data_IF_807578518518
#
_entry.id   IF_807578518518
#
_cell.length_a   1.000
_cell.length_b   1.000
_cell.length_c   1.000
_cell.angle_alpha   90.00
_cell.angle_beta   90.00
_cell.angle_gamma   90.00
#
_symmetry.space_group_name_H-M   'P 1'
#
loop_
_entity.id
_entity.type
_entity.pdbx_description
1 polymer ?
#
# COMPACT_ATOMS: atom_id res chain seq x y z
N UNK A 1 2.37 -12.90 -22.50
CA UNK A 1 1.67 -12.76 -20.78
C UNK A 1 2.71 -13.34 -19.61
N UNK A 2 3.28 -12.46 -19.11
CA UNK A 2 3.99 -12.44 -17.83
C UNK A 2 3.46 -12.52 -16.92
N UNK A 3 3.65 -13.57 -15.89
CA UNK A 3 3.39 -13.73 -14.43
C UNK A 3 4.29 -13.35 -13.31
N UNK A 4 3.82 -12.17 -12.90
CA UNK A 4 4.97 -11.44 -11.43
C UNK A 4 4.10 -11.95 -10.12
N UNK A 5 5.24 -12.12 -9.31
CA UNK A 5 4.72 -12.53 -8.04
C UNK A 5 5.51 -11.58 -7.09
N UNK A 6 5.02 -11.05 -6.18
CA UNK A 6 5.53 -10.05 -5.14
C UNK A 6 5.17 -11.00 -3.60
N UNK A 7 6.11 -10.68 -3.20
CA UNK A 7 6.29 -11.85 -1.87
C UNK A 7 7.17 -12.50 -2.11
N UNK A 8 7.01 -13.71 -0.71
CA UNK A 8 8.37 -15.05 -1.23
C UNK A 8 7.23 -15.90 -2.08
N UNK A 9 7.75 -16.79 -2.30
CA UNK A 9 7.25 -17.58 -3.30
C UNK A 9 5.88 -18.87 -2.40
N UNK A 10 6.47 -19.07 -0.89
CA UNK A 10 5.41 -19.76 -0.24
C UNK A 10 4.55 -19.11 0.21
N UNK A 11 4.23 -17.27 0.21
CA UNK A 11 3.42 -16.61 0.84
C UNK A 11 3.37 -15.26 0.08
N UNK A 12 2.95 -15.11 -1.35
CA UNK A 12 2.76 -14.13 -2.29
C UNK A 12 1.64 -12.85 -1.56
N UNK A 13 2.35 -11.53 -1.99
CA UNK A 13 1.15 -10.86 -1.41
C UNK A 13 0.40 -10.68 -2.40
N UNK A 14 0.94 -10.81 -3.12
CA UNK A 14 -0.23 -10.99 -4.66
C UNK A 14 0.57 -11.72 -5.99
N UNK A 15 -0.22 -12.29 -7.24
CA UNK A 15 0.16 -12.19 -8.49
C UNK A 15 -0.42 -11.87 -9.11
N UNK A 16 -0.08 -11.38 -9.86
CA UNK A 16 -0.41 -10.28 -11.00
C UNK A 16 -0.21 -10.82 -12.55
N UNK A 17 -0.43 -10.69 -13.80
CA UNK A 17 -0.60 -10.94 -15.57
C UNK A 17 -0.31 -9.74 -16.02
N UNK A 18 1.15 -9.28 -16.20
CA UNK A 18 1.33 -8.32 -17.36
C UNK A 18 1.47 -8.67 -18.70
N UNK A 19 0.92 -7.94 -19.96
CA UNK A 19 1.35 -8.20 -21.18
C UNK A 19 2.22 -7.24 -21.79
N UNK A 20 2.90 -7.64 -23.19
CA UNK A 20 3.71 -6.51 -23.75
C UNK A 20 3.63 -5.10 -23.57
N UNK A 21 1.73 -5.41 -24.66
CA UNK A 21 1.12 -3.87 -24.73
C UNK A 21 0.90 -3.43 -23.12
N UNK A 22 0.87 -3.97 -21.76
CA UNK A 22 0.39 -3.17 -20.51
C UNK A 22 1.81 -2.29 -20.28
N UNK A 23 3.04 -3.03 -20.81
CA UNK A 23 4.30 -2.45 -20.47
C UNK A 23 5.18 -1.38 -21.53
N UNK A 24 4.10 -1.38 -22.58
CA UNK A 24 5.06 -0.25 -23.85
C UNK A 24 5.14 0.54 -23.05
N UNK A 25 4.18 1.79 -23.16
CA UNK A 25 4.43 2.61 -22.59
C UNK A 25 4.95 2.87 -21.23
N UNK A 26 5.74 3.67 -20.65
CA UNK A 26 6.63 3.89 -19.66
C UNK A 26 5.87 4.55 -17.93
N UNK A 27 4.67 4.95 -18.53
CA UNK A 27 3.82 5.76 -17.75
C UNK A 27 2.81 5.15 -17.53
N UNK A 28 1.67 4.80 -18.39
CA UNK A 28 0.43 4.36 -18.61
C UNK A 28 0.63 2.84 -18.46
N UNK A 29 1.74 2.00 -18.49
CA UNK A 29 2.17 1.08 -18.18
C UNK A 29 2.28 1.06 -16.13
N UNK A 30 3.41 1.60 -15.66
CA UNK A 30 2.83 1.76 -14.39
C UNK A 30 1.61 1.83 -14.15
N UNK A 31 0.57 2.61 -14.61
CA UNK A 31 -1.01 2.92 -13.88
C UNK A 31 -1.86 1.77 -14.17
N UNK A 32 -1.76 1.22 -15.20
CA UNK A 32 -1.97 -0.41 -15.44
C UNK A 32 -1.16 -1.35 -14.39
N UNK A 33 -0.06 -1.49 -13.87
CA UNK A 33 0.21 -2.37 -12.97
C UNK A 33 -0.24 -1.96 -11.33
N UNK A 34 -0.38 -0.93 -11.22
CA UNK A 34 -0.79 -0.18 -10.22
C UNK A 34 -2.15 -0.96 -10.24
N UNK A 35 -3.16 -0.56 -11.29
CA UNK A 35 -4.52 -1.17 -10.93
C UNK A 35 -4.54 -2.34 -10.81
N UNK A 36 -3.88 -3.21 -11.80
CA UNK A 36 -3.80 -5.00 -11.37
C UNK A 36 -3.28 -4.91 -9.90
N UNK A 37 -2.48 -4.73 -9.61
CA UNK A 37 -1.64 -4.83 -8.03
C UNK A 37 -2.70 -4.29 -7.11
N UNK A 38 -3.77 -3.40 -7.04
CA UNK A 38 -4.77 -3.19 -6.43
C UNK A 38 -5.79 -3.82 -6.21
N UNK A 39 -6.12 -4.86 -7.37
CA UNK A 39 -7.30 -5.31 -7.39
C UNK A 39 -7.21 -6.43 -6.58
N UNK A 40 -5.85 -7.36 -6.58
CA UNK A 40 -5.27 -8.35 -6.14
C UNK A 40 -4.64 -8.46 -4.69
N UNK A 41 -4.16 -6.83 -4.17
CA UNK A 41 -3.09 -6.72 -3.13
C UNK A 41 -4.06 -6.54 -1.65
N UNK A 42 -3.87 -8.00 -0.64
CA UNK A 42 -4.13 -7.52 0.52
C UNK A 42 -3.14 -6.81 1.73
N UNK A 43 -3.64 -5.18 1.18
CA UNK A 43 -3.15 -4.10 2.26
C UNK A 43 -3.70 -4.91 3.92
N UNK A 44 -2.60 -4.71 4.71
CA UNK A 44 -3.01 -4.78 5.92
C UNK A 44 -4.32 -4.00 6.33
N UNK A 45 -5.48 -3.74 6.89
CA UNK A 45 -6.36 -2.64 7.69
C UNK A 45 -5.13 -1.53 8.07
N UNK A 46 -6.33 -0.41 8.47
CA UNK A 46 -5.39 0.78 8.94
C UNK A 46 -6.74 1.25 9.72
N UNK A 47 -6.56 1.00 10.94
CA UNK A 47 -7.54 1.73 11.79
C UNK A 47 -7.33 2.72 13.11
N UNK A 48 -8.34 3.12 13.69
CA UNK A 48 -7.35 3.30 14.91
C UNK A 48 -6.89 2.99 16.14
N UNK A 49 -6.91 1.51 16.19
CA UNK A 49 -6.72 0.26 16.77
C UNK A 49 -5.77 0.27 16.88
N UNK A 50 -5.40 0.15 15.42
CA UNK A 50 -3.70 -0.14 14.74
C UNK A 50 -2.88 0.64 14.46
N UNK A 51 -3.13 1.62 14.11
CA UNK A 51 -2.36 2.63 13.40
C UNK A 51 -1.31 2.75 13.89
N UNK A 52 -0.52 2.38 15.85
CA UNK A 52 0.54 2.53 16.27
C UNK A 52 1.74 1.16 16.22
N UNK A 53 0.77 0.04 15.54
CA UNK A 53 1.55 -1.04 15.55
C UNK A 53 2.61 -1.30 14.75
N UNK A 54 2.98 -0.65 13.48
CA UNK A 54 3.74 -0.69 12.68
C UNK A 54 4.55 0.69 12.56
N UNK A 55 5.71 0.61 12.14
CA UNK A 55 6.60 1.78 12.00
C UNK A 55 5.20 1.98 10.19
N UNK A 56 5.94 3.31 10.09
CA UNK A 56 4.71 4.14 8.70
C UNK A 56 5.67 3.62 7.35
N UNK A 57 4.99 2.63 6.83
CA UNK A 57 4.92 2.16 5.61
C UNK A 57 6.04 1.27 5.40
N UNK A 58 5.77 0.31 6.87
CA UNK A 58 6.21 -0.95 7.10
C UNK A 58 5.06 -2.08 6.01
N UNK A 59 5.63 -2.42 4.76
CA UNK A 59 5.26 -2.94 3.81
C UNK A 59 6.58 -3.57 2.92
N UNK A 60 7.47 -4.10 3.39
CA UNK A 60 8.27 -4.87 3.18
C UNK A 60 7.68 -5.95 2.41
N UNK A 61 8.08 -5.25 0.78
CA UNK A 61 6.96 -6.09 -0.27
C UNK A 61 8.36 -7.52 -0.73
N UNK A 62 8.82 -7.84 0.19
CA UNK A 62 10.35 -8.96 0.14
C UNK A 62 10.54 -8.90 -1.08
N UNK A 63 9.94 -10.06 -2.56
CA UNK A 63 11.17 -10.28 -3.37
C UNK A 63 9.80 -10.25 -4.33
N UNK A 64 10.28 -9.76 -6.31
CA UNK A 64 9.86 -9.88 -6.83
C UNK A 64 10.34 -10.43 -8.24
N UNK A 65 9.68 -11.41 -8.52
CA UNK A 65 9.74 -12.94 -9.40
C UNK A 65 8.96 -12.86 -10.18
N UNK A 66 9.67 -12.91 -11.67
CA UNK A 66 8.68 -12.89 -12.89
C UNK A 66 8.90 -15.09 -13.31
N UNK A 67 8.03 -15.29 -14.51
CA UNK A 67 7.71 -16.45 -14.98
C UNK A 67 8.86 -16.51 -15.72
N UNK A 68 8.94 -15.82 -16.42
CA UNK A 68 10.11 -15.47 -18.08
C UNK A 68 11.40 -14.65 -17.70
N UNK A 69 11.93 -14.26 -18.01
CA UNK A 69 12.75 -13.65 -18.76
C UNK A 69 12.30 -12.09 -19.13
N UNK A 70 11.93 -10.98 -17.93
CA UNK A 70 11.50 -10.29 -18.99
C UNK A 70 12.87 -8.72 -19.01
N UNK A 71 12.07 -7.96 -19.85
CA UNK A 71 12.98 -6.25 -19.96
C UNK A 71 12.94 -5.39 -18.59
N UNK A 72 13.49 -4.48 -18.62
CA UNK A 72 13.41 -3.35 -17.56
C UNK A 72 12.35 -2.39 -17.65
N UNK A 73 11.02 -2.69 -18.63
CA UNK A 73 9.78 -1.84 -18.54
C UNK A 73 8.86 -2.50 -17.68
N UNK A 74 9.00 -4.06 -17.70
CA UNK A 74 8.24 -4.89 -16.40
C UNK A 74 8.36 -4.59 -14.87
N UNK A 75 9.88 -4.32 -14.90
CA UNK A 75 10.87 -3.87 -13.75
C UNK A 75 9.77 -2.30 -13.74
N UNK A 76 10.03 -1.93 -14.29
CA UNK A 76 9.54 -0.99 -13.69
C UNK A 76 8.37 -0.08 -13.93
N UNK A 77 7.64 -0.99 -14.03
CA UNK A 77 5.85 -1.35 -13.87
C UNK A 77 5.47 -1.40 -12.43
N UNK A 78 5.93 -2.60 -12.22
CA UNK A 78 5.90 -3.21 -11.43
C UNK A 78 6.54 -2.46 -10.09
N UNK A 79 8.08 -2.33 -10.47
CA UNK A 79 8.11 -1.35 -8.97
C UNK A 79 7.85 0.43 -8.43
N UNK A 80 7.64 0.57 -9.53
CA UNK A 80 6.84 1.96 -9.35
C UNK A 80 5.27 1.76 -9.00
N UNK A 81 4.38 1.26 -9.49
CA UNK A 81 3.02 0.79 -9.09
C UNK A 81 3.25 0.44 -7.45
N UNK A 82 4.01 -0.76 -7.07
CA UNK A 82 4.71 -1.04 -5.63
C UNK A 82 4.85 0.12 -4.79
N UNK A 83 5.67 1.02 -5.18
CA UNK A 83 5.76 2.60 -4.40
C UNK A 83 4.80 3.50 -4.44
N UNK A 84 4.05 3.51 -5.54
CA UNK A 84 2.97 4.27 -5.13
C UNK A 84 1.83 3.88 -4.30
N UNK A 85 1.37 2.31 -4.34
CA UNK A 85 0.54 1.72 -3.68
C UNK A 85 1.04 1.91 -1.99
N UNK A 86 2.73 1.92 -1.87
CA UNK A 86 3.40 2.33 -0.37
C UNK A 86 2.44 3.46 0.14
N UNK A 87 3.44 4.33 -0.84
CA UNK A 87 3.15 6.13 -0.18
C UNK A 87 1.30 6.10 -0.10
N UNK A 88 0.67 5.53 -0.82
CA UNK A 88 -0.91 6.04 -0.19
C UNK A 88 -1.13 5.34 0.78
N UNK A 89 -0.32 4.00 1.20
CA UNK A 89 -0.84 3.12 2.57
C UNK A 89 -0.25 4.34 3.72
N UNK A 90 0.90 4.98 3.42
CA UNK A 90 1.99 5.66 4.72
C UNK A 90 0.65 7.14 4.79
N UNK A 91 -0.01 7.39 3.53
CA UNK A 91 -0.68 8.84 3.78
C UNK A 91 -1.94 8.30 4.38
N UNK A 92 -2.49 7.13 4.60
CA UNK A 92 -3.53 6.64 4.93
C UNK A 92 -3.07 6.32 6.91
N UNK A 93 -1.92 5.67 6.75
CA UNK A 93 -1.63 5.41 8.09
C UNK A 93 -1.46 6.73 8.91
N UNK A 94 -0.84 8.21 8.63
CA UNK A 94 -0.58 9.05 9.05
C UNK A 94 -1.87 9.99 9.34
N UNK A 95 -2.60 9.80 8.47
CA UNK A 95 -4.36 10.18 9.03
C UNK A 95 -4.71 10.10 9.99
N UNK A 96 -4.70 8.62 10.52
CA UNK A 96 -5.17 7.64 11.46
C UNK A 96 -5.21 8.14 12.62
N UNK A 97 -3.24 7.82 12.06
CA UNK A 97 -2.46 8.32 13.33
C UNK A 97 -3.03 10.32 13.99
N UNK A 98 -3.38 10.79 13.06
CA UNK A 98 -3.87 12.35 13.12
C UNK A 98 -4.98 12.29 13.80
N UNK A 99 -5.87 11.56 13.59
CA UNK A 99 -7.32 10.95 14.27
C UNK A 99 -7.29 10.53 16.02
N UNK A 100 -6.44 9.79 15.89
CA UNK A 100 -6.54 9.20 16.88
C UNK A 100 -5.73 10.34 18.23
N UNK A 101 -4.47 11.10 17.76
CA UNK A 101 -4.36 12.40 18.63
C UNK A 101 -5.26 13.68 19.19
N UNK A 102 -5.94 14.05 17.77
CA UNK A 102 -7.25 14.23 18.20
C UNK A 102 -8.31 14.01 19.18
N UNK A 103 -9.24 12.72 19.09
CA UNK A 103 -9.86 11.76 19.91
C UNK A 103 -9.17 11.87 21.37
N UNK A 104 -7.98 11.58 21.34
CA UNK A 104 -7.72 11.73 22.76
C UNK A 104 -6.75 12.85 23.22
N UNK A 105 -6.92 14.00 22.54
CA UNK A 105 -7.13 15.19 23.26
C UNK A 105 -8.36 15.97 23.44
N UNK A 106 -9.20 15.64 22.16
CA UNK A 106 -10.86 16.01 22.63
C UNK A 106 -11.24 15.29 24.03
N UNK A 107 -11.05 14.17 24.35
CA UNK A 107 -11.50 12.78 25.02
C UNK A 107 -10.85 13.27 26.86
N UNK A 108 -9.25 14.26 26.67
CA UNK A 108 -8.89 14.90 27.72
C UNK A 108 -9.65 16.63 28.14
N UNK A 109 -10.01 16.76 26.88
CA UNK A 109 -10.38 18.24 27.14
C UNK A 109 -11.93 18.19 27.80
N UNK A 110 -13.16 17.28 26.97
CA UNK A 110 -14.45 16.90 27.90
C UNK A 110 -14.18 16.84 29.27
N UNK A 111 -13.20 15.59 29.68
CA UNK A 111 -12.85 15.27 31.02
C UNK A 111 -12.37 16.59 31.96
N UNK A 112 -11.87 17.63 31.31
CA UNK A 112 -11.37 18.41 32.23
C UNK A 112 -12.36 19.55 32.15
N UNK A 113 -12.95 19.34 31.29
CA UNK A 113 -14.27 21.06 31.55
C UNK A 113 -15.82 20.01 31.01
N UNK A 114 -16.08 19.39 31.78
CA UNK A 114 -17.42 18.67 31.87
C UNK A 114 -18.62 19.60 31.82
N UNK A 115 -18.70 20.85 32.42
CA UNK A 115 -19.53 21.88 32.91
C UNK A 115 -19.72 22.76 31.52
N UNK A 116 -19.09 22.41 30.17
CA UNK A 116 -19.29 23.06 29.23
C UNK A 116 -20.18 21.99 28.03
N UNK A 117 -20.54 20.46 29.04
CA UNK A 117 -20.93 19.72 27.39
C UNK A 117 -22.46 18.64 28.19
N UNK A 118 -22.34 19.41 29.57
CA UNK A 118 -23.74 18.95 30.18
C UNK A 118 -24.90 19.46 29.14
#
# INVERSE_FOLDING_TARGET
>A
MVKVTVGKAEDPWCEIDLTEEDVEDWKKGVDIAEEKLKEVIQLPPVTLDNCHEREDGDLQWDEITFEEEVNGKYWHAVIMSLHRIREDFVKKQRKMKHLDWYMTMKKTSDKRNAKYYV
#
